data_IF_603055487763
#
_entry.id   IF_603055487763
#
_cell.length_a   1.000
_cell.length_b   1.000
_cell.length_c   1.000
_cell.angle_alpha   90.00
_cell.angle_beta   90.00
_cell.angle_gamma   90.00
#
_symmetry.space_group_name_H-M   'P 1'
#
loop_
_entity.id
_entity.type
_entity.pdbx_description
1 polymer ?
#
# COMPACT_ATOMS: atom_id res chain seq x y z
N UNK A 1 -38.03 4.76 -14.70
CA UNK A 1 -38.21 6.52 -14.74
C UNK A 1 -37.26 6.77 -13.75
N UNK A 2 -37.05 6.41 -12.54
CA UNK A 2 -36.14 7.16 -11.86
C UNK A 2 -34.74 6.86 -11.55
N UNK A 3 -33.50 5.90 -12.22
CA UNK A 3 -32.94 5.45 -12.66
C UNK A 3 -32.24 6.52 -13.72
N UNK A 4 -32.69 7.13 -14.74
CA UNK A 4 -32.21 8.12 -15.71
C UNK A 4 -32.34 9.57 -15.10
N UNK A 5 -32.79 9.77 -13.70
CA UNK A 5 -32.39 11.31 -12.80
C UNK A 5 -31.19 11.16 -12.19
N UNK A 6 -30.93 10.12 -11.11
CA UNK A 6 -29.64 10.17 -10.51
C UNK A 6 -28.69 10.48 -11.59
N UNK A 7 -28.47 10.15 -13.22
CA UNK A 7 -26.93 10.19 -13.66
C UNK A 7 -27.34 11.24 -14.43
N UNK A 8 -28.33 11.99 -14.33
CA UNK A 8 -28.26 13.85 -15.06
C UNK A 8 -27.76 14.68 -13.85
N UNK A 9 -28.17 14.67 -12.40
CA UNK A 9 -27.98 14.88 -11.16
C UNK A 9 -26.44 15.08 -11.18
N UNK A 10 -25.58 13.89 -11.16
CA UNK A 10 -24.25 13.84 -10.86
C UNK A 10 -23.25 14.35 -12.72
N UNK A 11 -23.93 14.18 -13.34
CA UNK A 11 -23.78 15.17 -14.81
C UNK A 11 -23.85 16.57 -14.40
N UNK A 12 -24.63 17.12 -14.01
CA UNK A 12 -24.99 18.66 -13.83
C UNK A 12 -24.07 19.53 -12.98
N UNK A 13 -23.43 18.22 -11.68
CA UNK A 13 -22.85 18.83 -10.96
C UNK A 13 -21.25 18.87 -11.35
N UNK A 14 -20.87 18.00 -12.13
CA UNK A 14 -19.29 18.09 -12.79
C UNK A 14 -19.24 19.02 -13.72
N UNK A 15 -20.19 19.50 -14.45
CA UNK A 15 -20.24 20.92 -15.21
C UNK A 15 -20.30 21.97 -14.66
N UNK A 16 -20.58 22.31 -12.72
CA UNK A 16 -20.65 23.49 -12.43
C UNK A 16 -19.64 23.79 -11.72
N UNK A 17 -18.65 22.85 -11.59
CA UNK A 17 -17.43 22.86 -10.69
C UNK A 17 -16.24 23.64 -11.55
N UNK A 18 -16.59 23.75 -13.37
CA UNK A 18 -15.34 24.19 -14.38
C UNK A 18 -15.62 25.55 -14.37
N UNK A 19 -16.72 26.28 -14.25
CA UNK A 19 -17.15 27.85 -14.71
C UNK A 19 -16.42 28.65 -13.37
N UNK A 20 -15.42 28.82 -13.28
CA UNK A 20 -15.40 29.73 -12.00
C UNK A 20 -13.52 30.73 -12.59
N UNK A 21 -13.15 31.51 -13.15
CA UNK A 21 -12.37 31.99 -13.01
C UNK A 21 -11.15 32.12 -14.28
N UNK A 22 -11.35 32.59 -15.27
CA UNK A 22 -10.22 33.12 -16.00
C UNK A 22 -10.35 34.52 -15.77
N UNK A 23 -9.82 35.47 -15.14
CA UNK A 23 -9.00 36.55 -14.92
C UNK A 23 -7.83 36.88 -15.77
N UNK A 24 -7.86 37.22 -16.60
CA UNK A 24 -6.24 37.96 -17.19
C UNK A 24 -5.77 39.25 -16.31
N UNK A 25 -4.39 38.35 -16.04
CA UNK A 25 -3.52 39.85 -15.41
C UNK A 25 -2.87 40.18 -16.40
N UNK A 26 -2.37 41.53 -16.63
CA UNK A 26 -1.71 42.21 -17.32
C UNK A 26 -0.15 42.55 -16.23
N UNK A 27 0.64 42.08 -17.63
CA UNK A 27 1.95 42.17 -16.66
C UNK A 27 2.73 43.25 -16.88
N UNK A 28 2.90 44.35 -15.88
CA UNK A 28 3.60 45.15 -16.01
C UNK A 28 3.60 45.80 -14.16
N UNK A 29 3.69 45.26 -13.52
CA UNK A 29 4.31 46.23 -11.91
C UNK A 29 5.40 45.65 -11.21
N UNK A 30 6.18 46.34 -11.56
CA UNK A 30 7.80 45.70 -10.28
C UNK A 30 7.01 45.96 -9.05
N UNK A 31 6.00 45.71 -8.40
CA UNK A 31 5.40 45.88 -6.67
C UNK A 31 6.43 44.32 -5.72
N UNK A 32 7.10 44.66 -4.68
CA UNK A 32 7.67 43.80 -3.89
C UNK A 32 6.50 42.50 -3.55
N UNK A 33 7.34 41.56 -4.05
CA UNK A 33 7.17 40.32 -3.61
C UNK A 33 6.66 40.13 -2.47
N UNK A 34 5.43 40.19 -2.35
CA UNK A 34 4.96 39.88 -0.77
C UNK A 34 5.38 38.82 -0.56
N UNK A 35 6.24 38.26 0.23
CA UNK A 35 6.59 36.75 1.13
C UNK A 35 5.10 36.12 1.48
N UNK A 36 4.18 35.53 0.78
CA UNK A 36 3.08 34.76 0.77
C UNK A 36 3.58 33.84 1.90
N UNK A 37 2.73 33.62 3.40
CA UNK A 37 3.67 32.52 4.32
C UNK A 37 3.78 31.49 3.58
N UNK A 38 4.75 30.97 4.00
CA UNK A 38 4.29 29.16 3.11
C UNK A 38 3.40 28.98 3.96
N UNK A 39 2.62 27.55 3.50
CA UNK A 39 1.73 26.85 4.28
C UNK A 39 2.80 26.39 5.67
N UNK A 40 4.04 26.29 5.50
CA UNK A 40 4.56 25.32 6.53
C UNK A 40 5.02 26.51 7.72
N UNK A 41 5.20 28.24 7.09
CA UNK A 41 4.85 28.95 8.58
C UNK A 41 4.08 28.88 9.59
N UNK A 42 2.70 28.34 9.73
CA UNK A 42 1.67 27.56 10.56
C UNK A 42 1.94 25.65 11.08
N UNK A 43 2.77 25.68 10.54
CA UNK A 43 3.52 24.08 10.93
C UNK A 43 4.78 24.48 12.05
N UNK A 44 4.28 24.66 13.43
CA UNK A 44 4.93 24.08 14.68
C UNK A 44 5.82 23.05 14.60
N UNK A 45 7.05 22.65 14.13
CA UNK A 45 7.43 21.48 14.14
C UNK A 45 8.19 21.48 15.67
N UNK A 46 8.35 22.19 16.68
CA UNK A 46 8.89 22.17 18.06
C UNK A 46 10.52 21.80 18.10
N UNK A 47 11.05 21.74 17.24
CA UNK A 47 12.15 21.15 16.81
C UNK A 47 12.29 19.57 17.23
N UNK A 48 11.52 18.92 16.84
CA UNK A 48 10.99 17.32 16.82
C UNK A 48 11.52 17.05 15.41
N UNK A 49 11.66 15.83 15.19
CA UNK A 49 12.26 15.10 13.61
C UNK A 49 10.53 15.40 12.37
N UNK A 50 10.77 15.58 12.04
CA UNK A 50 9.99 15.55 10.95
C UNK A 50 9.89 14.03 9.95
N UNK A 51 9.00 13.44 10.35
CA UNK A 51 8.77 12.44 9.04
C UNK A 51 7.37 12.55 8.24
N UNK A 52 7.76 12.16 6.87
CA UNK A 52 7.09 12.09 5.64
C UNK A 52 6.85 10.96 5.04
N UNK A 53 5.59 10.40 4.89
CA UNK A 53 5.06 9.68 4.33
C UNK A 53 4.62 9.80 3.29
N UNK A 54 5.21 9.23 1.81
CA UNK A 54 4.58 9.36 0.93
C UNK A 54 4.84 8.08 -0.22
N UNK A 55 3.88 7.72 -0.92
CA UNK A 55 3.50 6.98 -1.82
C UNK A 55 2.47 6.35 -2.26
N UNK A 56 1.73 5.00 -2.01
CA UNK A 56 0.58 4.42 -2.41
C UNK A 56 -0.40 4.33 -1.15
N UNK A 57 -1.77 3.34 -1.53
CA UNK A 57 -2.13 3.01 -0.16
C UNK A 57 -2.06 2.52 0.85
N UNK A 58 -0.40 2.03 0.94
CA UNK A 58 -0.09 1.29 2.09
C UNK A 58 0.63 2.11 3.02
N UNK A 59 1.44 3.13 2.43
CA UNK A 59 1.53 4.22 3.26
C UNK A 59 0.19 5.28 3.49
N UNK A 60 -0.28 5.41 2.91
CA UNK A 60 -1.77 5.90 2.88
C UNK A 60 -2.42 5.36 4.47
N UNK A 61 -2.20 4.30 4.86
CA UNK A 61 -2.52 3.41 5.86
C UNK A 61 -4.52 3.21 5.13
N UNK A 62 -4.41 2.24 4.33
CA UNK A 62 -5.67 1.88 3.87
C UNK A 62 -5.91 0.36 4.74
N UNK A 63 -6.95 0.45 5.39
CA UNK A 63 -6.87 -0.78 5.60
C UNK A 63 -8.78 -1.38 5.23
N UNK A 64 -8.59 -2.23 4.07
CA UNK A 64 -10.14 -2.55 3.35
C UNK A 64 -11.04 -1.14 3.45
N UNK A 65 -12.42 -1.41 3.42
CA UNK A 65 -13.17 -0.70 3.73
C UNK A 65 -13.47 -0.12 4.82
N UNK A 66 -12.58 0.88 5.24
CA UNK A 66 -12.40 1.09 6.84
C UNK A 66 -12.79 3.05 6.67
N UNK A 67 -13.23 3.84 7.40
CA UNK A 67 -13.67 5.25 7.45
C UNK A 67 -11.94 5.65 7.89
N UNK A 68 -11.83 7.23 7.13
CA UNK A 68 -10.91 7.80 7.32
C UNK A 68 -10.36 8.36 8.33
N UNK A 69 -11.65 8.41 9.10
CA UNK A 69 -11.60 9.07 10.55
C UNK A 69 -10.49 7.57 11.68
N UNK A 70 -10.43 6.64 11.16
CA UNK A 70 -9.68 5.61 11.78
C UNK A 70 -8.46 5.67 11.55
N UNK A 71 -7.43 5.80 10.13
CA UNK A 71 -6.34 5.86 10.31
C UNK A 71 -5.45 6.25 11.01
N UNK A 72 -5.63 7.30 11.91
CA UNK A 72 -4.93 8.31 12.82
C UNK A 72 -4.96 6.78 14.66
N UNK A 73 -5.58 5.69 14.04
CA UNK A 73 -5.68 4.88 15.49
C UNK A 73 -4.89 3.75 14.95
N UNK A 74 -4.76 3.53 13.94
CA UNK A 74 -4.54 2.11 13.19
C UNK A 74 -3.35 1.88 12.17
N UNK A 75 -3.71 2.97 11.54
CA UNK A 75 -2.20 3.16 10.28
C UNK A 75 -1.08 3.00 10.89
N UNK A 76 0.15 2.12 10.38
CA UNK A 76 1.37 2.05 10.77
C UNK A 76 2.07 3.93 10.94
N UNK A 77 2.19 4.51 10.22
CA UNK A 77 2.55 6.29 9.75
C UNK A 77 2.20 6.56 11.42
N UNK A 78 0.79 6.41 11.98
CA UNK A 78 0.24 6.94 13.09
C UNK A 78 0.72 6.64 14.45
N UNK A 79 1.04 5.26 14.22
CA UNK A 79 1.44 4.33 15.45
C UNK A 79 3.30 5.22 15.35
N UNK A 80 3.81 5.01 14.51
CA UNK A 80 5.43 5.55 14.22
C UNK A 80 5.65 6.64 15.01
N UNK A 81 4.58 7.70 13.69
CA UNK A 81 4.62 9.26 14.08
C UNK A 81 4.71 9.77 16.13
N UNK A 82 3.23 9.25 16.53
CA UNK A 82 2.46 9.09 17.77
C UNK A 82 3.75 8.49 19.20
N UNK A 83 4.44 7.14 18.39
CA UNK A 83 5.08 6.35 19.54
C UNK A 83 6.81 6.80 19.20
N UNK A 84 7.35 7.52 18.65
CA UNK A 84 8.48 8.18 18.68
C UNK A 84 8.21 9.70 18.88
N UNK A 85 7.05 10.40 18.98
CA UNK A 85 6.67 11.84 19.52
C UNK A 85 7.67 12.77 18.41
N UNK A 86 7.31 11.99 16.75
CA UNK A 86 7.48 12.96 15.83
C UNK A 86 6.45 13.95 15.48
N UNK A 87 6.67 15.05 15.09
CA UNK A 87 5.76 15.32 14.03
C UNK A 87 5.74 14.58 12.50
N UNK A 88 4.78 14.47 12.12
CA UNK A 88 4.52 13.38 10.93
C UNK A 88 3.53 13.89 10.06
N UNK A 89 3.70 13.55 9.00
CA UNK A 89 2.54 14.06 7.60
C UNK A 89 2.67 13.04 6.60
N UNK A 90 1.06 12.55 6.46
CA UNK A 90 1.16 11.45 5.16
C UNK A 90 0.50 12.18 4.08
N UNK A 91 1.75 12.23 2.99
CA UNK A 91 1.15 12.58 1.64
C UNK A 91 0.96 11.77 1.00
N UNK A 92 0.35 10.24 1.18
CA UNK A 92 0.52 9.19 0.34
C UNK A 92 -0.48 9.06 -0.55
N UNK A 93 -1.21 8.61 -1.30
CA UNK A 93 -2.18 8.28 -2.61
C UNK A 93 -2.65 7.27 -2.80
N UNK A 94 -3.92 6.35 -2.39
CA UNK A 94 -4.24 5.54 -3.07
C UNK A 94 -4.29 4.70 -4.65
N UNK A 95 -3.83 4.05 -4.42
CA UNK A 95 -3.34 3.18 -5.96
C UNK A 95 -2.14 4.23 -6.91
N UNK A 96 -1.70 5.15 -6.03
CA UNK A 96 -0.55 5.68 -7.10
C UNK A 96 0.45 4.11 -7.77
N UNK A 97 1.18 4.25 -8.60
CA UNK A 97 1.97 3.92 -9.47
C UNK A 97 3.48 4.44 -9.20
N UNK A 98 4.17 3.98 -9.66
CA UNK A 98 5.37 4.79 -9.51
C UNK A 98 5.91 6.18 -10.53
N UNK A 99 5.22 5.89 -11.48
CA UNK A 99 4.88 6.74 -12.82
C UNK A 99 4.16 8.05 -12.63
N UNK A 100 3.11 7.82 -11.65
CA UNK A 100 2.34 8.79 -11.35
C UNK A 100 2.86 9.70 -10.05
N UNK A 101 3.79 8.49 -9.05
CA UNK A 101 4.24 9.37 -8.31
C UNK A 101 5.34 10.86 -8.61
N UNK A 102 6.01 10.27 -9.86
CA UNK A 102 7.41 10.33 -10.49
C UNK A 102 6.66 11.72 -11.24
N UNK A 103 5.25 12.03 -11.64
CA UNK A 103 4.86 12.95 -12.62
C UNK A 103 4.57 13.80 -11.24
N UNK A 104 3.92 13.87 -10.09
CA UNK A 104 3.46 14.52 -8.71
C UNK A 104 4.61 15.26 -8.39
N UNK A 105 5.83 14.57 -8.49
CA UNK A 105 6.86 14.91 -8.12
C UNK A 105 7.56 16.10 -8.71
N UNK A 106 7.60 16.07 -10.01
CA UNK A 106 7.94 16.72 -11.00
C UNK A 106 6.83 17.96 -11.92
N UNK A 107 7.02 16.98 -12.83
CA UNK A 107 5.36 17.69 -13.30
C UNK A 107 4.10 18.88 -12.46
N UNK A 108 4.06 18.34 -11.50
CA UNK A 108 3.00 18.81 -10.77
C UNK A 108 3.25 19.33 -9.26
N UNK A 109 4.45 19.42 -9.27
CA UNK A 109 4.97 19.64 -7.62
C UNK A 109 4.48 20.84 -7.14
N UNK A 110 4.26 21.72 -7.88
CA UNK A 110 3.91 23.17 -7.51
C UNK A 110 2.35 23.74 -8.25
N UNK A 111 1.59 22.59 -8.74
CA UNK A 111 0.34 22.73 -9.63
C UNK A 111 -0.60 23.47 -8.88
N UNK A 112 -0.77 23.37 -7.77
CA UNK A 112 -1.68 24.17 -6.67
C UNK A 112 -1.12 23.72 -5.68
N UNK A 113 -2.14 24.60 -4.57
CA UNK A 113 -1.34 25.03 -2.71
C UNK A 113 -0.78 23.26 -2.29
N UNK A 114 -1.47 22.26 -2.34
CA UNK A 114 -1.48 21.02 -1.79
C UNK A 114 -0.05 20.68 -2.21
N UNK A 115 0.29 21.09 -3.65
CA UNK A 115 1.27 20.63 -4.03
C UNK A 115 2.20 21.12 -3.42
N UNK A 116 2.30 22.24 -3.49
CA UNK A 116 3.34 23.28 -3.21
C UNK A 116 4.14 22.89 -1.34
N UNK A 117 2.47 22.66 -0.99
CA UNK A 117 2.72 21.97 0.74
C UNK A 117 3.38 20.82 0.87
N UNK A 118 3.10 20.19 -0.07
CA UNK A 118 3.49 18.75 0.18
C UNK A 118 5.39 18.78 -0.34
N UNK A 119 5.56 19.61 -1.33
CA UNK A 119 6.69 19.85 -1.94
C UNK A 119 7.66 20.25 -0.54
N UNK A 120 7.08 21.91 -0.44
CA UNK A 120 7.84 22.11 0.64
C UNK A 120 7.72 21.21 2.11
N UNK A 121 7.31 20.30 2.63
CA UNK A 121 7.41 19.20 3.33
C UNK A 121 8.54 18.37 3.35
N UNK A 122 8.90 18.00 1.80
CA UNK A 122 9.52 16.56 1.71
C UNK A 122 10.97 17.57 1.46
N UNK A 123 11.14 18.65 1.70
CA UNK A 123 11.92 20.01 1.13
C UNK A 123 12.92 19.91 2.76
N UNK A 124 11.97 19.98 3.86
CA UNK A 124 12.38 20.21 5.21
C UNK A 124 12.04 18.89 5.77
N UNK A 125 11.96 17.59 5.54
CA UNK A 125 11.86 16.53 6.28
C UNK A 125 13.27 15.59 6.73
N UNK A 126 13.44 15.38 7.96
CA UNK A 126 14.38 14.51 8.41
C UNK A 126 14.43 13.33 7.53
N UNK A 127 13.27 12.51 7.71
CA UNK A 127 12.96 11.51 7.18
C UNK A 127 11.42 11.08 6.28
N UNK A 128 11.74 10.68 5.20
CA UNK A 128 10.84 10.14 4.24
C UNK A 128 10.46 8.86 3.98
N UNK A 129 9.60 8.16 4.78
CA UNK A 129 9.27 7.03 3.73
C UNK A 129 8.35 6.86 2.56
N UNK A 130 8.89 5.95 1.97
CA UNK A 130 8.28 5.43 0.29
C UNK A 130 7.76 4.07 0.64
N UNK A 131 6.37 4.07 0.25
CA UNK A 131 5.70 2.97 -0.21
C UNK A 131 5.34 2.67 -1.57
N UNK A 132 6.26 2.01 -2.43
CA UNK A 132 5.69 2.22 -3.72
C UNK A 132 6.18 0.92 -4.76
N UNK A 133 5.46 0.97 -5.84
CA UNK A 133 5.73 0.07 -7.00
C UNK A 133 4.74 -1.08 -6.50
N UNK A 134 4.07 -1.23 -5.75
CA UNK A 134 2.85 -2.60 -5.65
C UNK A 134 1.85 -2.49 -6.53
N UNK A 135 1.35 -1.18 -7.09
CA UNK A 135 0.56 -0.97 -8.00
C UNK A 135 1.13 -1.07 -9.16
N UNK A 136 2.15 -1.18 -9.36
CA UNK A 136 2.96 -0.81 -10.97
C UNK A 136 2.79 -2.97 -11.14
N UNK A 137 2.71 -3.72 -10.40
CA UNK A 137 2.19 -5.33 -9.91
C UNK A 137 0.51 -5.33 -10.26
N UNK A 138 0.13 -5.13 -8.64
CA UNK A 138 -1.04 -5.55 -8.39
C UNK A 138 -2.44 -5.04 -9.15
N UNK A 139 -2.16 -3.68 -9.89
CA UNK A 139 -3.39 -3.11 -9.87
C UNK A 139 -3.90 -3.61 -11.07
N UNK A 140 -3.41 -3.89 -12.13
CA UNK A 140 -4.01 -4.16 -13.86
C UNK A 140 -3.33 -5.72 -14.24
N UNK A 141 -4.28 -6.46 -14.42
CA UNK A 141 -4.14 -8.19 -14.65
C UNK A 141 -3.62 -8.77 -14.13
N UNK A 142 -3.17 -8.75 -12.61
CA UNK A 142 -2.23 -9.99 -11.88
C UNK A 142 -2.94 -11.53 -12.16
N UNK A 143 -4.19 -11.63 -12.49
CA UNK A 143 -4.27 -12.98 -12.86
C UNK A 143 -3.39 -13.68 -14.07
N UNK A 144 -3.65 -12.58 -15.32
CA UNK A 144 -3.17 -12.60 -16.50
C UNK A 144 -1.69 -12.87 -16.24
N UNK A 145 -0.74 -11.70 -15.42
CA UNK A 145 0.40 -11.94 -14.96
C UNK A 145 1.04 -13.32 -14.76
N UNK A 146 0.21 -14.22 -13.30
CA UNK A 146 0.44 -15.24 -12.84
C UNK A 146 0.19 -16.29 -13.85
N UNK A 147 -0.72 -16.25 -14.96
CA UNK A 147 -1.18 -17.28 -15.75
C UNK A 147 0.07 -16.90 -16.68
N UNK A 148 0.51 -15.63 -17.04
CA UNK A 148 1.82 -15.97 -18.22
C UNK A 148 3.03 -16.07 -17.64
N UNK A 149 3.37 -16.17 -15.95
CA UNK A 149 4.49 -16.50 -15.38
C UNK A 149 4.36 -18.05 -15.53
N UNK A 150 3.23 -18.61 -15.49
CA UNK A 150 3.26 -19.88 -16.06
C UNK A 150 4.03 -20.41 -17.21
N UNK A 151 3.67 -19.78 -18.04
CA UNK A 151 3.84 -20.06 -19.40
C UNK A 151 5.03 -19.49 -19.45
N UNK A 152 5.76 -18.75 -19.30
CA UNK A 152 7.33 -19.12 -19.67
C UNK A 152 7.95 -19.83 -18.71
N UNK A 153 7.34 -19.84 -17.32
CA UNK A 153 7.95 -21.35 -16.34
C UNK A 153 8.59 -22.64 -17.30
N UNK A 154 7.09 -22.68 -18.01
CA UNK A 154 6.92 -24.19 -18.36
C UNK A 154 8.42 -23.82 -19.63
N UNK A 155 8.35 -22.21 -20.73
CA UNK A 155 8.54 -22.43 -22.18
C UNK A 155 10.69 -22.69 -21.32
N UNK A 156 10.72 -21.79 -20.50
CA UNK A 156 12.27 -22.13 -19.79
C UNK A 156 12.43 -23.46 -19.78
N UNK A 157 11.96 -23.72 -19.01
CA UNK A 157 12.24 -25.77 -18.89
C UNK A 157 12.18 -26.62 -20.20
N UNK A 158 11.71 -26.01 -21.17
CA UNK A 158 11.70 -26.74 -22.36
C UNK A 158 13.31 -26.13 -23.19
N UNK A 159 13.01 -24.65 -23.16
CA UNK A 159 14.74 -24.64 -23.59
C UNK A 159 16.12 -24.70 -22.65
N UNK A 160 15.57 -25.53 -21.56
CA UNK A 160 17.19 -25.95 -20.85
C UNK A 160 17.67 -24.73 -20.17
N UNK A 161 16.80 -23.31 -19.83
CA UNK A 161 17.82 -22.10 -19.22
C UNK A 161 17.16 -22.47 -18.03
N UNK A 162 18.65 -22.49 -16.80
CA UNK A 162 18.72 -22.72 -15.64
C UNK A 162 18.42 -21.34 -14.70
N UNK A 163 18.68 -20.12 -15.56
CA UNK A 163 18.26 -18.99 -14.04
C UNK A 163 17.17 -18.43 -14.70
N UNK A 164 16.15 -19.04 -13.67
CA UNK A 164 14.50 -18.23 -14.10
C UNK A 164 14.19 -17.23 -14.12
N UNK A 165 15.20 -15.99 -13.04
CA UNK A 165 14.69 -15.03 -12.61
C UNK A 165 15.18 -14.06 -13.67
N UNK A 166 16.23 -14.18 -14.21
CA UNK A 166 16.96 -13.71 -15.42
C UNK A 166 15.80 -13.29 -16.30
N UNK A 167 15.77 -15.11 -17.46
CA UNK A 167 14.56 -15.20 -18.19
C UNK A 167 13.49 -15.03 -18.08
N UNK A 168 12.67 -14.99 -17.19
CA UNK A 168 10.92 -14.17 -16.84
C UNK A 168 11.38 -12.85 -16.65
N UNK A 169 12.13 -12.09 -16.43
CA UNK A 169 12.45 -10.46 -15.99
C UNK A 169 12.50 -10.01 -17.71
N UNK A 170 13.89 -10.73 -18.47
CA UNK A 170 13.79 -10.23 -19.50
C UNK A 170 12.42 -10.70 -20.48
N UNK A 171 11.93 -11.53 -20.32
CA UNK A 171 10.47 -12.30 -21.21
C UNK A 171 9.13 -11.67 -20.70
N UNK A 172 9.35 -11.90 -19.75
CA UNK A 172 7.72 -11.10 -18.60
C UNK A 172 7.84 -9.93 -19.03
N UNK A 173 8.26 -8.94 -18.66
CA UNK A 173 8.38 -7.81 -18.87
C UNK A 173 8.59 -7.07 -20.17
N UNK A 174 9.54 -7.49 -21.08
CA UNK A 174 9.05 -7.18 -22.22
C UNK A 174 7.72 -7.79 -23.13
N UNK A 175 7.51 -8.37 -22.43
CA UNK A 175 6.44 -9.35 -23.92
C UNK A 175 4.75 -9.38 -22.92
N UNK A 176 4.80 -8.74 -21.66
CA UNK A 176 3.85 -8.75 -20.29
C UNK A 176 2.93 -7.82 -20.98
N UNK A 177 3.78 -6.45 -21.27
CA UNK A 177 3.54 -5.28 -22.60
C UNK A 177 2.94 -5.18 -23.50
N UNK A 178 3.56 -6.02 -24.61
CA UNK A 178 2.57 -6.61 -25.60
C UNK A 178 1.14 -7.01 -25.45
N UNK A 179 1.07 -7.85 -24.14
CA UNK A 179 -0.37 -8.64 -23.94
C UNK A 179 -1.23 -8.14 -23.21
N UNK A 180 -0.93 -6.67 -22.66
CA UNK A 180 -1.68 -6.09 -21.37
C UNK A 180 -3.02 -5.61 -21.62
N UNK A 181 -3.87 -6.45 -22.39
CA UNK A 181 -5.30 -5.95 -23.01
C UNK A 181 -5.09 -4.65 -24.53
N UNK A 182 -3.82 -4.93 -24.75
CA UNK A 182 -3.92 -3.84 -26.02
C UNK A 182 -3.40 -4.73 -27.10
N UNK A 183 -5.02 -4.50 -28.00
CA UNK A 183 -4.59 -5.28 -29.71
C UNK A 183 -3.76 -4.50 -30.43
N UNK A 184 -2.97 -3.56 -30.00
CA UNK A 184 -2.22 -3.08 -31.36
C UNK A 184 -0.88 -2.48 -30.41
N UNK A 185 -0.18 -3.42 -30.79
CA UNK A 185 1.26 -3.01 -30.33
C UNK A 185 2.11 -1.79 -29.87
N UNK A 186 1.87 -0.45 -31.08
CA UNK A 186 1.98 1.10 -30.82
C UNK A 186 1.20 1.53 -29.60
N UNK A 187 -0.14 1.03 -29.57
CA UNK A 187 -1.33 1.53 -27.82
C UNK A 187 -0.54 0.99 -27.22
N UNK A 188 -0.11 -0.16 -26.84
CA UNK A 188 0.50 -1.02 -25.63
C UNK A 188 2.15 -0.49 -25.61
N UNK A 189 3.22 0.25 -26.32
CA UNK A 189 3.88 0.61 -26.68
C UNK A 189 3.60 2.10 -25.47
N UNK A 190 2.77 2.83 -26.38
CA UNK A 190 2.34 3.93 -26.00
C UNK A 190 1.72 4.43 -24.57
N UNK A 191 0.85 3.14 -23.87
CA UNK A 191 0.53 3.50 -22.50
C UNK A 191 1.65 2.59 -21.77
N UNK A 192 2.29 1.90 -22.14
CA UNK A 192 3.41 1.03 -21.36
C UNK A 192 4.61 2.22 -21.65
N UNK A 193 4.64 2.99 -22.19
CA UNK A 193 5.88 4.01 -22.10
C UNK A 193 5.40 5.13 -20.49
N UNK A 194 4.47 4.52 -19.86
CA UNK A 194 4.27 5.31 -18.65
C UNK A 194 3.42 4.51 -17.70
N UNK A 195 2.96 3.59 -17.38
CA UNK A 195 2.67 2.60 -16.42
C UNK A 195 2.64 1.52 -15.58
N UNK A 196 3.49 0.65 -16.84
CA UNK A 196 3.79 -1.16 -16.65
C UNK A 196 4.99 -1.43 -17.07
N UNK A 197 6.08 -0.62 -17.75
CA UNK A 197 7.63 -1.31 -17.91
C UNK A 197 8.51 -1.13 -16.11
N UNK A 198 9.07 -2.73 -16.30
CA UNK A 198 9.93 -2.65 -14.95
C UNK A 198 11.48 -1.80 -15.74
N UNK A 199 11.54 -1.85 -16.76
CA UNK A 199 12.29 -0.93 -17.48
C UNK A 199 11.93 0.77 -16.69
N UNK A 200 10.77 1.03 -16.81
CA UNK A 200 9.81 1.84 -16.65
C UNK A 200 10.15 1.85 -15.03
N UNK A 201 9.51 0.84 -14.18
CA UNK A 201 9.37 1.25 -12.87
C UNK A 201 10.88 1.40 -12.35
N UNK A 202 11.70 0.72 -12.83
CA UNK A 202 13.13 0.77 -12.54
C UNK A 202 13.28 1.80 -12.74
N UNK A 203 13.88 2.98 -13.57
CA UNK A 203 13.83 4.00 -14.27
C UNK A 203 12.62 4.87 -13.20
N UNK A 204 11.47 4.84 -12.91
CA UNK A 204 10.93 5.38 -12.56
C UNK A 204 11.29 5.78 -10.97
N UNK A 205 11.60 4.77 -10.09
CA UNK A 205 12.12 4.50 -8.72
C UNK A 205 13.35 5.30 -8.82
N UNK A 206 14.18 4.93 -9.51
CA UNK A 206 15.76 5.53 -9.49
C UNK A 206 15.65 7.40 -9.81
N UNK A 207 14.48 7.97 -10.48
CA UNK A 207 14.21 9.19 -10.97
C UNK A 207 13.43 9.80 -9.80
N UNK A 208 12.43 8.82 -9.26
CA UNK A 208 11.66 9.10 -7.54
C UNK A 208 12.80 9.67 -6.59
N UNK A 209 13.77 8.30 -6.03
CA UNK A 209 15.16 9.12 -5.62
C UNK A 209 15.80 10.35 -5.76
N UNK A 210 16.58 10.12 -7.16
CA UNK A 210 17.08 11.16 -7.15
C UNK A 210 16.30 12.66 -7.16
N UNK A 211 14.85 12.82 -7.46
CA UNK A 211 14.41 13.72 -7.54
C UNK A 211 13.51 14.33 -5.80
N UNK A 212 14.09 13.29 -5.18
CA UNK A 212 13.56 13.69 -3.38
C UNK A 212 14.74 13.83 -3.04
N UNK A 213 16.29 13.80 -3.84
CA UNK A 213 17.73 14.12 -3.01
C UNK A 213 17.59 15.29 -3.54
N UNK A 214 16.95 15.84 -4.65
CA UNK A 214 17.37 17.29 -5.56
C UNK A 214 16.13 18.40 -4.32
N UNK A 215 15.65 17.86 -3.88
CA UNK A 215 14.79 18.16 -2.87
C UNK A 215 15.26 18.91 -1.79
N UNK A 216 15.72 17.85 -1.30
CA UNK A 216 16.60 17.54 0.07
C UNK A 216 17.49 16.37 0.15
N UNK A 217 18.88 16.94 0.49
CA UNK A 217 20.14 16.11 0.17
C UNK A 217 20.46 15.60 1.16
N UNK A 218 19.93 16.15 2.39
CA UNK A 218 20.42 15.63 4.00
C UNK A 218 19.37 14.68 4.82
N UNK A 219 17.93 14.46 3.66
CA UNK A 219 17.30 13.89 3.75
C UNK A 219 17.28 12.20 4.44
N UNK A 220 17.01 11.56 4.95
CA UNK A 220 16.91 9.72 5.30
C UNK A 220 15.50 9.42 4.45
N UNK A 221 15.86 8.25 3.65
CA UNK A 221 15.26 7.55 2.68
C UNK A 221 14.83 6.87 3.24
N UNK A 222 13.69 6.03 4.32
CA UNK A 222 13.42 4.85 4.45
C UNK A 222 12.60 4.10 3.23
N UNK A 223 13.05 3.27 2.45
CA UNK A 223 11.90 2.81 1.27
C UNK A 223 11.54 1.08 1.84
N UNK A 224 10.13 0.34 1.86
CA UNK A 224 10.00 -0.26 1.96
C UNK A 224 9.74 -1.64 0.75
N UNK A 225 9.96 -2.25 0.98
CA UNK A 225 9.78 -3.87 0.20
C UNK A 225 8.14 -4.05 0.16
N UNK A 226 7.56 -4.44 -1.15
CA UNK A 226 6.26 -4.73 -0.86
C UNK A 226 5.90 -6.24 -0.58
N UNK A 227 5.29 -6.23 0.41
CA UNK A 227 4.68 -8.02 0.94
C UNK A 227 3.75 -8.27 -0.33
N UNK A 228 3.80 -9.92 -0.27
CA UNK A 228 3.01 -10.73 -0.89
C UNK A 228 1.89 -11.08 -0.51
N UNK A 229 0.42 -10.59 -1.23
CA UNK A 229 -0.44 -10.40 -0.77
C UNK A 229 -1.42 -12.07 -1.37
N UNK A 230 -0.80 -12.25 -2.26
CA UNK A 230 -1.10 -13.71 -3.04
C UNK A 230 -0.85 -14.86 -1.78
N UNK A 231 -1.66 -15.37 -1.83
CA UNK A 231 -1.77 -16.46 -0.75
C UNK A 231 -3.55 -17.45 -1.18
N UNK A 232 -2.94 -18.78 -0.62
CA UNK A 232 -3.87 -20.10 -1.56
C UNK A 232 -5.66 -19.73 -1.75
N UNK A 233 -6.09 -19.02 -1.58
CA UNK A 233 -7.19 -19.50 -1.60
C UNK A 233 -8.50 -17.91 -1.89
N UNK A 234 -7.59 -16.80 -1.38
CA UNK A 234 -8.21 -15.57 -0.88
C UNK A 234 -8.33 -14.93 -1.86
N UNK A 235 -6.92 -14.43 -2.73
CA UNK A 235 -6.82 -13.49 -3.64
C UNK A 235 -8.19 -13.06 -4.55
N UNK A 236 -9.22 -11.73 -4.31
CA UNK A 236 -10.38 -11.83 -5.46
C UNK A 236 -10.19 -12.22 -6.69
N UNK A 237 -8.67 -11.91 -6.90
CA UNK A 237 -8.44 -11.91 -8.69
C UNK A 237 -8.55 -13.10 -9.06
N UNK A 238 -8.30 -14.28 -8.35
CA UNK A 238 -8.46 -15.55 -8.59
C UNK A 238 -9.38 -16.03 -9.13
N UNK A 239 -10.74 -15.49 -8.45
CA UNK A 239 -12.20 -15.94 -8.86
C UNK A 239 -12.67 -15.48 -9.77
N UNK A 240 -12.05 -14.39 -10.60
CA UNK A 240 -12.46 -13.76 -11.34
C UNK A 240 -11.71 -14.35 -13.45
N UNK A 241 -12.45 -13.75 -14.25
CA UNK A 241 -11.95 -14.46 -15.79
C UNK A 241 -10.99 -13.07 -16.04
N UNK A 242 -9.58 -13.27 -16.72
CA UNK A 242 -9.08 -12.26 -16.84
C UNK A 242 -9.45 -11.38 -17.89
N UNK A 243 -10.02 -10.27 -17.62
CA UNK A 243 -10.51 -9.25 -18.64
C UNK A 243 -9.56 -8.02 -18.99
N UNK A 244 -9.50 -7.40 -20.13
CA UNK A 244 -9.41 -6.45 -20.56
C UNK A 244 -10.49 -5.55 -21.36
N UNK A 245 -10.04 -4.15 -21.42
CA UNK A 245 -10.55 -3.27 -21.92
C UNK A 245 -10.40 -3.08 -23.30
N UNK A 246 -11.23 -3.17 -24.25
CA UNK A 246 -11.00 -2.75 -25.73
C UNK A 246 -10.70 -1.60 -26.32
N UNK A 247 -10.32 -1.42 -27.48
CA UNK A 247 -10.77 0.10 -28.09
C UNK A 247 -11.65 0.44 -27.91
N UNK A 248 -12.93 -0.19 -28.23
CA UNK A 248 -14.12 0.83 -28.04
C UNK A 248 -14.91 0.73 -27.04
N UNK A 249 -14.09 0.39 -25.36
CA UNK A 249 -14.68 0.68 -24.65
C UNK A 249 -14.97 -0.55 -23.98
N UNK A 250 -14.98 -1.27 -24.90
CA UNK A 250 -15.92 -3.19 -24.04
C UNK A 250 -14.96 -4.09 -23.49
N UNK A 251 -15.27 -4.33 -22.02
CA UNK A 251 -14.94 -5.42 -21.49
C UNK A 251 -15.06 -6.75 -22.42
N UNK A 252 -14.21 -7.56 -22.61
CA UNK A 252 -13.35 -8.49 -23.18
C UNK A 252 -12.66 -9.58 -22.47
N UNK A 253 -13.37 -10.88 -22.44
CA UNK A 253 -12.16 -11.59 -21.61
C UNK A 253 -10.63 -12.40 -22.64
N UNK A 254 -9.53 -12.25 -22.03
CA UNK A 254 -8.20 -12.36 -22.78
C UNK A 254 -8.54 -13.82 -23.08
N UNK A 255 -8.28 -13.84 -24.30
CA UNK A 255 -8.13 -15.33 -25.19
C UNK A 255 -9.37 -15.84 -25.64
N UNK A 256 -10.87 -14.87 -25.44
CA UNK A 256 -12.11 -15.02 -25.29
C UNK A 256 -12.43 -15.96 -23.92
N UNK A 257 -11.23 -16.18 -23.03
CA UNK A 257 -11.39 -17.79 -22.27
C UNK A 257 -11.99 -16.91 -20.93
N UNK A 258 -13.29 -17.65 -20.70
CA UNK A 258 -14.64 -16.90 -19.39
C UNK A 258 -14.03 -17.99 -18.18
N UNK A 259 -13.27 -18.98 -18.19
CA UNK A 259 -12.78 -19.57 -16.91
C UNK A 259 -12.13 -18.42 -15.53
N UNK A 260 -12.14 -18.78 -14.52
CA UNK A 260 -11.63 -17.79 -13.83
C UNK A 260 -10.19 -17.95 -13.74
N UNK A 261 -8.99 -17.17 -13.14
CA UNK A 261 -7.80 -16.83 -13.44
C UNK A 261 -7.27 -18.61 -12.46
N UNK A 262 -7.99 -18.88 -11.45
CA UNK A 262 -8.11 -20.23 -10.78
C UNK A 262 -7.95 -21.29 -11.87
N UNK A 263 -9.21 -21.50 -12.29
CA UNK A 263 -9.48 -22.87 -13.04
C UNK A 263 -7.87 -22.37 -14.40
N UNK A 264 -8.06 -21.95 -15.07
CA UNK A 264 -6.81 -21.93 -15.93
C UNK A 264 -5.51 -22.07 -15.10
N UNK A 265 -4.67 -21.19 -14.39
CA UNK A 265 -3.86 -21.89 -13.23
C UNK A 265 -4.02 -22.92 -13.16
N UNK A 266 -4.99 -24.10 -12.69
CA UNK A 266 -5.11 -25.55 -12.04
C UNK A 266 -5.08 -26.12 -13.33
N UNK A 267 -5.94 -25.81 -14.28
CA UNK A 267 -6.32 -26.97 -15.56
C UNK A 267 -5.15 -27.03 -16.60
N UNK A 268 -4.61 -25.92 -16.69
CA UNK A 268 -3.85 -25.74 -17.89
C UNK A 268 -2.48 -25.97 -17.64
N UNK A 269 -1.89 -25.43 -16.12
CA UNK A 269 -0.97 -25.47 -15.79
C UNK A 269 -0.52 -26.20 -14.71
N UNK A 270 -1.87 -26.85 -13.79
CA UNK A 270 -1.46 -28.00 -13.01
C UNK A 270 -1.29 -26.86 -11.43
N UNK A 271 -1.49 -25.95 -11.54
CA UNK A 271 -0.96 -25.12 -10.44
C UNK A 271 -1.81 -24.77 -9.11
N UNK A 272 -1.51 -25.80 -8.03
CA UNK A 272 -2.58 -25.81 -6.69
C UNK A 272 -2.49 -24.65 -5.97
N UNK A 273 -3.47 -24.60 -5.35
CA UNK A 273 -4.03 -23.52 -4.52
C UNK A 273 -2.61 -23.06 -3.58
N UNK A 274 -1.85 -24.05 -3.33
CA UNK A 274 -1.03 -24.35 -2.61
C UNK A 274 0.51 -23.91 -2.96
N UNK A 275 0.51 -23.42 -4.34
CA UNK A 275 1.32 -22.96 -5.11
C UNK A 275 1.40 -21.77 -5.52
N UNK A 276 0.27 -21.33 -5.02
CA UNK A 276 -0.14 -19.61 -5.49
C UNK A 276 0.88 -18.98 -4.43
N UNK A 277 0.84 -19.06 -3.66
CA UNK A 277 1.60 -18.22 -3.24
C UNK A 277 3.07 -18.40 -3.63
N UNK A 278 4.17 -19.22 -3.85
CA UNK A 278 5.14 -19.19 -4.43
C UNK A 278 5.36 -18.48 -5.58
N UNK A 279 4.26 -18.88 -6.50
CA UNK A 279 4.15 -17.94 -7.87
C UNK A 279 4.03 -16.57 -7.78
N UNK A 280 2.57 -16.06 -6.53
CA UNK A 280 2.94 -14.34 -6.07
C UNK A 280 4.20 -14.39 -5.91
N UNK A 281 4.57 -14.56 -4.82
CA UNK A 281 6.16 -14.53 -4.40
C UNK A 281 7.04 -13.89 -5.07
N UNK A 282 6.95 -15.24 -6.21
CA UNK A 282 8.53 -14.82 -7.00
C UNK A 282 7.78 -13.47 -7.90
N UNK A 283 6.56 -12.99 -8.38
CA UNK A 283 6.37 -11.98 -8.87
C UNK A 283 6.52 -10.66 -8.32
N UNK A 284 6.67 -10.67 -6.66
CA UNK A 284 6.64 -9.51 -5.70
C UNK A 284 8.07 -9.24 -5.85
N UNK A 285 8.52 -10.66 -5.85
CA UNK A 285 10.22 -10.23 -5.97
C UNK A 285 10.68 -9.55 -6.99
N UNK A 286 10.28 -10.03 -8.33
CA UNK A 286 10.35 -8.94 -9.05
C UNK A 286 11.14 -7.72 -8.82
N UNK A 287 9.58 -7.17 -8.00
CA UNK A 287 9.25 -5.65 -7.79
C UNK A 287 10.56 -5.38 -6.77
N UNK A 288 10.51 -5.81 -5.77
CA UNK A 288 11.58 -5.90 -4.58
C UNK A 288 12.79 -6.24 -4.89
N UNK A 289 13.24 -6.64 -6.04
CA UNK A 289 14.49 -6.53 -6.56
C UNK A 289 15.25 -5.12 -7.27
N UNK A 290 13.76 -4.55 -7.50
CA UNK A 290 14.39 -3.10 -8.22
C UNK A 290 14.97 -2.19 -6.72
N UNK A 291 14.18 -2.24 -5.73
CA UNK A 291 14.67 -1.66 -4.37
C UNK A 291 16.10 -1.78 -3.39
N UNK A 292 15.99 -3.30 -3.81
CA UNK A 292 17.17 -3.84 -3.13
C UNK A 292 18.61 -3.87 -4.52
N UNK A 293 18.40 -4.44 -5.45
CA UNK A 293 19.47 -3.67 -6.16
C UNK A 293 20.05 -2.14 -6.33
N UNK A 294 18.75 -1.28 -6.26
CA UNK A 294 19.21 0.15 -6.31
C UNK A 294 19.68 0.47 -4.77
N UNK A 295 19.88 -0.21 -4.11
CA UNK A 295 20.49 0.20 -2.44
C UNK A 295 21.48 -0.33 -2.45
N UNK A 296 21.80 -1.20 -3.55
CA UNK A 296 23.19 -2.25 -3.66
C UNK A 296 24.36 -0.95 -4.28
N UNK A 297 23.51 -0.79 -5.62
CA UNK A 297 24.16 0.27 -6.68
C UNK A 297 24.71 1.50 -5.66
N UNK A 298 23.89 1.88 -5.16
CA UNK A 298 23.96 3.48 -4.39
C UNK A 298 23.96 3.25 -2.84
N UNK A 299 24.96 2.32 -2.25
CA UNK A 299 25.34 2.53 -1.40
C UNK A 299 24.68 3.98 0.23
N UNK A 300 24.16 3.48 0.54
CA UNK A 300 23.95 4.98 1.83
C UNK A 300 22.61 6.21 1.05
N UNK A 301 22.58 5.31 -0.51
CA UNK A 301 21.17 6.52 -0.35
C UNK A 301 20.25 6.16 0.07
N UNK A 302 19.55 4.96 -0.01
CA UNK A 302 18.12 4.34 0.81
C UNK A 302 18.34 3.10 1.71
N UNK A 303 18.00 3.55 2.36
CA UNK A 303 17.44 2.59 3.42
C UNK A 303 16.21 1.55 3.63
N UNK A 304 16.48 0.21 3.28
CA UNK A 304 15.33 -0.58 2.62
C UNK A 304 15.38 -1.60 4.20
N UNK A 305 13.62 -1.36 4.25
CA UNK A 305 12.63 -1.82 5.22
C UNK A 305 12.06 -2.88 4.86
N UNK A 306 12.51 -4.19 4.97
CA UNK A 306 12.22 -5.54 4.95
C UNK A 306 10.60 -5.92 5.23
N UNK A 307 9.57 -5.50 4.22
CA UNK A 307 8.22 -5.09 5.00
C UNK A 307 8.21 -6.81 4.39
N UNK A 308 8.33 -7.37 3.13
CA UNK A 308 8.26 -8.69 2.46
C UNK A 308 8.71 -9.47 3.48
N UNK A 309 9.74 -9.78 4.02
CA UNK A 309 10.53 -10.85 4.98
C UNK A 309 9.83 -10.74 5.95
N UNK A 310 9.46 -10.53 6.60
CA UNK A 310 8.62 -9.60 7.12
C UNK A 310 7.09 -10.98 7.81
N UNK A 311 6.66 -10.17 6.32
CA UNK A 311 5.29 -11.18 5.82
C UNK A 311 5.45 -12.65 5.95
N UNK A 312 6.26 -13.26 4.65
CA UNK A 312 6.79 -14.29 4.57
C UNK A 312 7.60 -15.13 5.60
N UNK A 313 8.05 -14.82 6.83
CA UNK A 313 8.06 -15.63 7.61
C UNK A 313 6.74 -16.28 8.28
N UNK A 314 5.84 -15.58 8.38
CA UNK A 314 4.17 -16.25 8.15
C UNK A 314 3.70 -16.96 7.25
N UNK A 315 3.73 -16.68 5.84
CA UNK A 315 3.33 -17.33 5.04
C UNK A 315 4.43 -18.81 4.61
N UNK A 316 5.13 -18.48 4.67
CA UNK A 316 6.18 -20.05 4.86
C UNK A 316 6.46 -20.99 5.85
N UNK A 317 5.53 -20.29 7.21
CA UNK A 317 5.11 -21.22 8.32
C UNK A 317 4.39 -22.43 7.89
N UNK A 318 5.23 -23.74 8.42
CA UNK A 318 4.87 -25.12 7.87
C UNK A 318 3.95 -25.17 8.92
N UNK A 319 3.56 -24.68 9.89
CA UNK A 319 2.53 -24.88 10.40
C UNK A 319 1.03 -24.34 10.02
N UNK A 320 0.17 -24.83 10.12
CA UNK A 320 -1.49 -24.17 9.76
C UNK A 320 -1.60 -23.07 11.10
N UNK A 321 -1.07 -22.92 12.20
CA UNK A 321 -1.56 -22.13 12.77
C UNK A 321 -0.65 -20.45 12.39
N UNK A 322 0.71 -20.63 11.62
CA UNK A 322 1.56 -19.54 11.06
C UNK A 322 0.97 -19.48 9.83
N UNK A 323 0.07 -20.31 9.04
CA UNK A 323 -0.47 -19.90 8.23
C UNK A 323 -1.83 -18.75 8.45
N UNK A 324 -2.63 -19.41 9.21
CA UNK A 324 -3.35 -18.87 9.62
C UNK A 324 -3.14 -17.61 10.49
N UNK A 325 -2.20 -17.01 11.00
CA UNK A 325 -1.25 -15.65 11.32
C UNK A 325 -1.54 -15.29 10.79
N UNK A 326 -0.47 -15.21 8.98
CA UNK A 326 -0.40 -14.83 8.02
C UNK A 326 -1.65 -14.04 7.16
N UNK A 327 -2.82 -15.02 7.01
CA UNK A 327 -3.93 -14.10 6.83
C UNK A 327 -5.00 -13.27 7.38
N UNK A 328 -4.41 -13.35 8.84
CA UNK A 328 -4.54 -12.03 9.98
C UNK A 328 -4.01 -10.90 9.16
N UNK A 329 -2.60 -10.92 8.62
CA UNK A 329 -2.06 -8.88 7.93
C UNK A 329 -2.71 -8.92 7.11
N UNK A 330 -3.65 -9.40 6.78
CA UNK A 330 -4.39 -8.94 5.62
C UNK A 330 -5.77 -8.44 5.93
N UNK A 331 -6.40 -7.18 4.95
CA UNK A 331 -7.99 -6.92 5.17
C UNK A 331 -8.96 -7.86 4.63
N UNK A 332 -9.98 -7.42 4.95
CA UNK A 332 -11.15 -8.03 3.93
C UNK A 332 -11.37 -7.91 2.38
N UNK A 333 -10.19 -7.07 1.38
CA UNK A 333 -9.95 -7.23 0.43
C UNK A 333 -8.67 -8.10 0.01
N UNK A 334 -8.19 -8.37 1.07
CA UNK A 334 -7.12 -9.58 0.74
C UNK A 334 -5.82 -9.11 0.13
N UNK A 335 -5.31 -7.45 -0.19
CA UNK A 335 -4.72 -6.89 -0.84
C UNK A 335 -4.07 -5.67 0.01
N UNK A 336 -4.86 -4.93 0.98
CA UNK A 336 -4.17 -4.04 2.22
C UNK A 336 -3.96 -4.55 3.08
N UNK A 337 -3.16 -4.15 3.97
CA UNK A 337 -2.59 -4.92 5.74
C UNK A 337 -4.15 -4.74 6.45
N UNK A 338 -4.46 -5.37 7.09
CA UNK A 338 -5.10 -5.60 8.29
C UNK A 338 -4.33 -4.51 9.66
N UNK A 339 -5.25 -4.24 10.62
CA UNK A 339 -4.66 -3.64 11.60
C UNK A 339 -3.25 -4.49 12.37
N UNK A 340 -3.75 -5.52 12.22
CA UNK A 340 -2.44 -6.47 12.56
C UNK A 340 -0.67 -6.12 11.57
N UNK A 341 -1.41 -6.45 10.25
CA UNK A 341 -0.81 -6.32 9.31
C UNK A 341 0.21 -4.59 9.30
N UNK A 342 -0.84 -3.60 9.68
CA UNK A 342 -0.04 -2.20 10.01
C UNK A 342 0.62 -2.22 11.02
N UNK A 343 0.27 -3.01 12.18
CA UNK A 343 1.17 -3.59 13.63
C UNK A 343 3.05 -3.99 13.32
N UNK A 344 2.51 -5.05 12.69
CA UNK A 344 3.52 -5.47 11.62
C UNK A 344 4.31 -4.51 11.02
N UNK A 345 4.02 -3.86 10.21
CA UNK A 345 5.05 -2.55 9.49
C UNK A 345 5.94 -2.08 10.05
N UNK A 346 4.38 -1.37 11.15
CA UNK A 346 5.00 -0.11 12.21
C UNK A 346 6.53 -0.99 12.58
N UNK A 347 6.51 -2.61 13.32
CA UNK A 347 7.28 -3.03 13.99
C UNK A 347 8.56 -2.69 13.24
N UNK A 348 8.59 -3.71 11.69
CA UNK A 348 9.73 -3.76 10.93
C UNK A 348 10.40 -2.57 10.92
N UNK A 349 9.48 -1.00 10.45
CA UNK A 349 10.17 -0.02 10.21
C UNK A 349 10.46 0.35 11.89
N UNK A 350 10.29 0.29 13.12
CA UNK A 350 10.60 0.73 14.47
C UNK A 350 12.28 0.18 14.07
N UNK A 351 12.06 -0.92 13.75
CA UNK A 351 13.55 -1.88 14.16
C UNK A 351 14.19 -1.30 13.21
N UNK A 352 14.41 -0.62 12.00
CA UNK A 352 14.80 -0.12 11.06
C UNK A 352 15.28 1.97 11.64
N UNK A 353 14.37 2.27 12.48
CA UNK A 353 14.58 3.17 12.84
C UNK A 353 15.40 3.24 14.05
N UNK A 354 15.61 2.09 15.10
CA UNK A 354 16.22 2.05 15.74
C UNK A 354 17.49 1.93 15.42
N UNK A 355 17.79 0.99 14.30
CA UNK A 355 19.48 0.44 13.67
C UNK A 355 19.87 1.84 13.08
N UNK A 356 18.93 3.04 12.49
CA UNK A 356 20.20 3.94 12.27
C UNK A 356 19.78 5.27 13.18
N UNK A 357 19.58 4.83 14.79
CA UNK A 357 19.32 5.92 16.12
C UNK A 357 18.50 6.84 15.84
N UNK A 358 17.53 6.84 14.76
CA UNK A 358 16.58 7.61 14.57
C UNK A 358 15.30 7.75 15.66
N UNK A 359 15.21 6.27 16.29
CA UNK A 359 14.18 5.59 16.96
C UNK A 359 13.77 7.48 18.35
N UNK A 360 12.69 7.24 18.51
CA UNK A 360 12.33 7.86 19.96
C UNK A 360 12.38 6.61 21.03
N UNK A 361 12.85 7.14 22.31
CA UNK A 361 13.73 6.75 23.38
C UNK A 361 12.37 5.60 24.13
N UNK A 362 10.82 6.25 23.94
CA UNK A 362 10.17 5.70 25.07
C UNK A 362 9.12 5.05 23.94
N UNK A 363 9.47 4.44 22.63
CA UNK A 363 8.28 3.95 21.88
C UNK A 363 7.06 3.33 22.40
N UNK A 364 7.91 2.36 23.22
CA UNK A 364 7.05 1.21 23.62
C UNK A 364 6.05 1.86 24.99
N UNK A 365 6.34 2.60 25.57
CA UNK A 365 5.92 3.13 26.47
C UNK A 365 5.04 3.98 26.09
N UNK A 366 5.49 4.77 24.94
CA UNK A 366 3.81 5.97 24.39
C UNK A 366 3.10 4.57 23.50
N UNK A 367 3.39 3.69 23.26
CA UNK A 367 2.48 2.48 22.33
C UNK A 367 1.13 2.52 23.02
N UNK A 368 2.57 1.78 24.25
CA UNK A 368 1.32 1.40 25.76
C UNK A 368 -0.01 2.83 26.30
N UNK A 369 0.24 3.62 26.60
CA UNK A 369 -0.37 4.56 27.04
C UNK A 369 -1.15 5.17 25.80
N UNK A 370 -1.13 5.01 24.62
CA UNK A 370 -2.17 5.65 23.40
C UNK A 370 -3.22 4.39 23.44
N UNK A 371 -2.71 2.78 23.53
CA UNK A 371 -3.62 1.92 23.36
C UNK A 371 -4.52 1.56 24.40
N UNK A 372 -3.73 1.94 25.82
CA UNK A 372 -4.24 2.08 26.76
C UNK A 372 -5.88 3.45 26.86
N UNK A 373 -5.25 4.84 26.47
CA UNK A 373 -6.28 6.06 26.08
C UNK A 373 -7.45 5.40 25.22
N UNK A 374 -6.75 4.94 24.15
CA UNK A 374 -8.12 4.63 23.33
C UNK A 374 -8.90 3.54 23.31
N UNK A 375 -8.65 2.22 24.55
CA UNK A 375 -9.65 1.45 25.36
C UNK A 375 -10.59 2.57 26.37
N UNK A 376 -9.96 3.44 26.83
CA UNK A 376 -10.90 3.79 27.91
C UNK A 376 -11.92 4.96 27.21
N UNK A 377 -11.26 5.68 25.78
CA UNK A 377 -12.39 6.30 25.19
C UNK A 377 -13.20 5.90 24.08
N UNK A 378 -12.67 4.74 23.29
CA UNK A 378 -13.54 4.45 21.97
C UNK A 378 -14.68 3.15 23.06
N UNK A 379 -13.85 2.13 24.31
CA UNK A 379 -14.62 1.12 24.66
C UNK A 379 -15.24 1.18 25.84
N UNK A 380 -14.93 2.13 26.89
CA UNK A 380 -15.27 2.20 28.18
C UNK A 380 -16.89 2.68 28.21
N UNK A 381 -17.87 2.32 27.60
CA UNK A 381 -19.35 2.23 27.87
C UNK A 381 -19.79 0.89 28.17
N UNK A 382 -21.41 1.33 28.71
CA UNK A 382 -22.13 0.55 29.17
C UNK A 382 -22.74 -0.69 28.01
N UNK A 383 -22.54 -1.77 28.35
CA UNK A 383 -22.57 -2.59 27.24
C UNK A 383 -22.15 -3.25 26.05
N UNK A 384 -20.38 -2.30 26.31
CA UNK A 384 -19.09 -2.58 25.70
C UNK A 384 -18.96 -4.32 25.33
N UNK A 385 -19.22 -5.12 24.51
CA UNK A 385 -18.54 -6.47 24.59
C UNK A 385 -16.81 -6.59 24.84
N UNK A 386 -15.83 -5.61 24.69
CA UNK A 386 -14.63 -5.43 25.15
C UNK A 386 -14.26 -5.26 26.79
N UNK A 387 -13.51 -6.07 27.54
CA UNK A 387 -12.69 -6.09 29.10
C UNK A 387 -11.93 -5.06 28.38
N UNK A 388 -12.40 -4.15 28.85
CA UNK A 388 -11.40 -2.61 28.78
C UNK A 388 -10.28 -3.12 30.18
N UNK A 389 -10.19 -3.73 31.10
CA UNK A 389 -9.58 -3.96 32.38
C UNK A 389 -8.67 -4.94 31.69
N UNK A 390 -9.48 -6.40 31.38
CA UNK A 390 -8.48 -7.38 30.85
C UNK A 390 -7.47 -6.75 29.99
N UNK A 391 -7.71 -6.13 28.70
CA UNK A 391 -7.38 -5.74 27.49
C UNK A 391 -5.93 -4.48 28.04
N UNK A 392 -6.17 -3.72 28.95
CA UNK A 392 -5.14 -2.68 29.49
C UNK A 392 -4.28 -3.76 30.30
N UNK A 393 -4.72 -4.52 30.82
CA UNK A 393 -3.19 -5.76 31.84
C UNK A 393 -2.59 -6.01 30.73
N UNK A 394 -2.89 -7.05 29.74
CA UNK A 394 -2.28 -7.66 28.82
C UNK A 394 -1.30 -6.52 27.85
N UNK A 395 -2.22 -5.09 27.39
CA UNK A 395 -0.87 -3.91 26.92
C UNK A 395 0.22 -3.47 27.99
N UNK A 396 -0.13 -3.45 29.15
CA UNK A 396 0.91 -2.79 30.18
C UNK A 396 2.25 -4.33 30.41
N UNK A 397 1.57 -5.50 30.27
CA UNK A 397 2.45 -6.41 30.16
C UNK A 397 2.96 -7.10 29.39
N UNK A 398 2.75 -6.41 27.78
CA UNK A 398 3.53 -6.35 26.44
C UNK A 398 4.53 -6.22 26.99
N UNK A 399 5.89 -6.90 26.07
CA UNK A 399 7.55 -6.33 26.04
C UNK A 399 7.82 -5.91 24.83
N UNK A 400 7.02 -6.01 23.93
CA UNK A 400 7.65 -4.94 22.49
C UNK A 400 6.06 -4.18 22.21
N UNK A 401 6.45 -3.21 21.59
CA UNK A 401 5.24 -2.60 20.74
C UNK A 401 4.44 -3.09 19.86
N UNK A 402 4.78 -4.27 19.21
CA UNK A 402 3.85 -5.10 18.66
C UNK A 402 2.97 -5.60 19.17
N UNK A 403 3.37 -6.35 20.68
CA UNK A 403 2.76 -7.35 21.49
C UNK A 403 1.87 -6.30 22.09
N UNK A 404 1.76 -5.17 22.17
CA UNK A 404 1.09 -4.12 22.97
C UNK A 404 -0.12 -3.37 21.53
N UNK A 405 0.35 -3.61 20.47
CA UNK A 405 -0.94 -3.56 19.65
C UNK A 405 -1.28 -4.20 19.21
N UNK A 406 -0.44 -6.23 18.98
CA UNK A 406 -1.87 -7.25 19.18
C UNK A 406 -2.82 -7.19 20.20
N UNK A 407 -2.31 -6.77 21.69
CA UNK A 407 -3.10 -7.15 22.65
C UNK A 407 -4.19 -6.23 22.58
N UNK A 408 -4.34 -4.89 22.10
CA UNK A 408 -5.30 -4.17 21.62
C UNK A 408 -6.21 -4.43 20.57
N UNK A 409 -5.49 -4.88 19.29
CA UNK A 409 -6.35 -5.20 18.59
C UNK A 409 -7.32 -6.79 18.46
N UNK A 410 -6.49 -7.84 19.13
CA UNK A 410 -7.05 -8.30 19.87
C UNK A 410 -8.43 -8.35 20.93
N UNK A 411 -8.17 -7.37 21.92
CA UNK A 411 -9.55 -7.02 23.03
C UNK A 411 -10.96 -6.56 21.87
N UNK A 412 -10.59 -5.66 21.07
CA UNK A 412 -11.13 -5.44 19.62
C UNK A 412 -11.90 -6.23 18.88
N UNK A 413 -10.91 -7.31 18.44
CA UNK A 413 -11.50 -7.90 17.58
C UNK A 413 -13.13 -9.11 17.76
N UNK A 414 -14.20 -9.20 16.96
CA UNK A 414 -15.29 -9.96 17.37
C UNK A 414 -14.82 -11.09 16.81
N UNK A 415 -15.11 -12.24 18.21
CA UNK A 415 -14.65 -13.91 17.53
C UNK A 415 -15.93 -14.67 16.93
N UNK A 416 -17.26 -13.92 17.16
CA UNK A 416 -18.03 -14.34 16.56
C UNK A 416 -18.55 -14.18 15.33
N UNK A 417 -17.64 -12.93 14.71
CA UNK A 417 -17.65 -13.00 12.82
C UNK A 417 -16.75 -13.87 12.20
N UNK A 418 -16.05 -14.74 13.15
CA UNK A 418 -15.31 -15.52 12.19
C UNK A 418 -15.76 -16.76 11.79
N UNK A 419 -16.64 -17.53 12.54
CA UNK A 419 -17.83 -18.21 12.32
C UNK A 419 -18.73 -17.87 10.60
N UNK A 420 -19.00 -16.80 10.82
CA UNK A 420 -20.21 -16.40 10.38
C UNK A 420 -19.40 -16.19 8.91
N UNK A 421 -18.83 -15.59 8.90
CA UNK A 421 -18.28 -15.56 7.44
C UNK A 421 -17.46 -16.69 6.61
N UNK A 422 -16.93 -17.67 7.33
CA UNK A 422 -16.54 -19.03 7.15
C UNK A 422 -17.26 -19.43 6.29
N UNK A 423 -18.54 -19.73 7.10
CA UNK A 423 -19.84 -20.30 6.66
C UNK A 423 -20.67 -19.80 5.38
N UNK A 424 -20.47 -18.42 4.87
CA UNK A 424 -20.90 -17.86 4.00
C UNK A 424 -20.51 -18.22 2.36
N UNK A 425 -18.75 -18.58 2.63
CA UNK A 425 -18.52 -18.41 1.10
C UNK A 425 -17.96 -20.48 1.08
N UNK A 426 -18.76 -21.12 1.66
CA UNK A 426 -18.48 -22.63 1.64
C UNK A 426 -17.30 -23.12 2.68
N UNK A 427 -16.82 -24.14 1.71
CA UNK A 427 -15.41 -24.59 2.69
C UNK A 427 -14.14 -23.38 2.44
N UNK A 428 -14.27 -22.42 2.02
CA UNK A 428 -13.42 -21.16 1.66
C UNK A 428 -13.51 -20.27 3.41
N UNK A 429 -13.06 -21.13 4.49
CA UNK A 429 -13.07 -20.30 5.66
C UNK A 429 -11.64 -19.35 5.86
N UNK A 430 -11.96 -18.29 5.32
CA UNK A 430 -11.50 -17.26 5.22
C UNK A 430 -11.77 -16.54 6.87
N UNK A 431 -10.91 -16.06 8.04
CA UNK A 431 -11.10 -15.23 8.93
C UNK A 431 -11.15 -13.40 8.58
N UNK A 432 -12.55 -13.29 7.83
CA UNK A 432 -12.40 -11.65 7.81
C UNK A 432 -12.87 -11.31 9.02
N UNK A 433 -11.67 -10.65 9.65
CA UNK A 433 -11.72 -9.61 10.90
C UNK A 433 -12.36 -8.38 11.00
N UNK A 434 -13.50 -8.55 11.82
CA UNK A 434 -14.12 -7.03 11.95
C UNK A 434 -13.89 -6.89 13.26
N UNK A 435 -13.87 -5.46 13.42
CA UNK A 435 -13.70 -4.88 15.08
C UNK A 435 -15.07 -4.88 15.71
N UNK A 436 -15.09 -4.53 17.05
CA UNK A 436 -15.78 -3.91 17.79
C UNK A 436 -16.15 -2.32 17.32
N UNK A 437 -17.09 -1.97 16.92
CA UNK A 437 -17.72 -0.59 16.55
C UNK A 437 -17.38 0.30 18.01
N UNK A 438 -16.34 1.43 17.95
CA UNK A 438 -16.02 2.23 18.87
C UNK A 438 -17.54 3.34 19.03
N UNK A 439 -17.32 3.56 20.27
CA UNK A 439 -18.47 4.52 20.42
C UNK A 439 -17.87 6.07 20.98
N UNK A 440 -17.77 6.78 19.92
CA UNK A 440 -17.47 7.82 19.65
C UNK A 440 -18.54 9.45 20.28
N UNK A 441 -19.55 8.89 20.90
CA UNK A 441 -20.25 9.61 20.75
C UNK A 441 -20.03 10.42 22.84
N UNK A 442 -18.71 9.58 23.44
CA UNK A 442 -18.30 10.06 24.66
C UNK A 442 -17.76 11.03 24.30
N UNK A 443 -16.89 11.80 23.08
CA UNK A 443 -15.75 12.85 22.93
C UNK A 443 -16.22 14.15 22.94
N UNK A 444 -17.12 14.81 23.53
CA UNK A 444 -17.93 15.94 23.84
C UNK A 444 -17.14 16.36 24.49
#
# INVERSE_FOLDING_TARGET
>A
MRRKLCTLVLALILVLTCAIGFVACDPTTDEPVDETPTHLDYFDFDGKTLMVWIGDSIAEGIVGPSPLSERENYAYYAMLGKGNDFTYVNKSVSGWKSGQLLTYLTDNAYKDDEAAFTTELLQRADIIELSILGNDLLQDNLGKLLVMTCQYLEEMEEKGESDKLDYVNDILFNDVYQYAGYNDAEKALGKVKGELNPNNSTDNFAAIIERLYDLNPDVTLLVQTVYNPIFDTSTLVLEQPITYVDADGTTKCWNDDTRTTREILLEDYGVTPAEYRELGDFLIELMNNIVRDYAEDHPGTIEVVEIHDRFMEYHNADTSEGQAYSRRLFSQDYIHPSNEGHAMIADVTQDKLVELGLAGANYLAEIKAIRCEQLDRMFSYAGSPVDVAAAKAAINNATTAYEANLAYFNAITRPEYFDEVANRNGDRAYPIFTYVVPNYANNK
#
